data_IF_623574162730
#
_entry.id   IF_623574162730
#
_cell.length_a   1.000
_cell.length_b   1.000
_cell.length_c   1.000
_cell.angle_alpha   90.00
_cell.angle_beta   90.00
_cell.angle_gamma   90.00
#
_symmetry.space_group_name_H-M   'P 1'
#
loop_
_entity.id
_entity.type
_entity.pdbx_description
1 polymer ?
#
# COMPACT_ATOMS: atom_id res chain seq x y z
N UNK A 1 2.57 -70.82 13.81
CA UNK A 1 2.25 -69.56 15.10
C UNK A 1 3.10 -68.53 14.47
N UNK A 2 2.25 -67.33 13.42
CA UNK A 2 2.77 -66.10 13.43
C UNK A 2 1.78 -65.32 14.18
N UNK A 3 3.17 -63.83 15.09
CA UNK A 3 2.72 -62.87 15.31
C UNK A 3 2.94 -61.44 14.55
N UNK A 4 1.41 -61.25 13.47
CA UNK A 4 1.02 -60.10 13.23
C UNK A 4 1.30 -59.14 14.15
N UNK A 5 2.57 -58.40 13.91
CA UNK A 5 2.41 -57.23 14.42
C UNK A 5 2.12 -56.18 13.79
N UNK A 6 1.08 -55.10 14.63
CA UNK A 6 0.91 -54.27 12.93
C UNK A 6 1.45 -52.73 13.24
N UNK A 7 2.71 -52.96 12.11
CA UNK A 7 3.03 -51.59 11.99
C UNK A 7 1.92 -50.29 11.90
N UNK A 8 1.95 -49.59 13.17
CA UNK A 8 1.47 -48.50 13.10
C UNK A 8 2.38 -47.43 12.46
N UNK A 9 1.96 -46.78 11.59
CA UNK A 9 2.98 -45.86 10.87
C UNK A 9 1.85 -44.81 11.04
N UNK A 10 2.65 -44.27 12.13
CA UNK A 10 1.99 -42.91 12.74
C UNK A 10 2.65 -41.56 12.08
N UNK A 11 1.90 -40.94 10.89
CA UNK A 11 2.36 -40.34 9.68
C UNK A 11 1.39 -38.67 10.13
N UNK A 12 1.70 -38.41 11.30
CA UNK A 12 1.25 -37.09 12.12
C UNK A 12 2.00 -35.80 12.23
N UNK A 13 2.87 -35.91 11.86
CA UNK A 13 3.76 -34.81 12.27
C UNK A 13 4.75 -33.91 11.18
N UNK A 14 3.66 -33.64 9.77
CA UNK A 14 4.24 -32.86 9.23
C UNK A 14 3.12 -31.55 8.66
N UNK A 15 2.18 -31.56 9.25
CA UNK A 15 0.76 -30.32 9.26
C UNK A 15 1.03 -29.48 10.33
N UNK A 16 1.71 -29.22 11.08
CA UNK A 16 2.31 -27.88 11.75
C UNK A 16 2.90 -27.09 11.28
N UNK A 17 4.10 -27.14 10.49
CA UNK A 17 4.98 -26.36 9.66
C UNK A 17 4.63 -25.20 9.01
N UNK A 18 3.57 -25.69 8.24
CA UNK A 18 2.76 -24.86 6.94
C UNK A 18 1.84 -23.42 7.97
N UNK A 19 1.54 -23.73 8.95
CA UNK A 19 1.07 -22.53 9.76
C UNK A 19 1.64 -21.46 9.86
N UNK A 20 2.79 -21.63 10.64
CA UNK A 20 4.03 -20.67 10.93
C UNK A 20 4.87 -19.32 10.15
N UNK A 21 4.30 -20.17 8.90
CA UNK A 21 5.78 -19.98 7.59
C UNK A 21 4.14 -18.06 6.62
N UNK A 22 3.44 -18.37 7.01
CA UNK A 22 1.90 -17.55 6.12
C UNK A 22 1.64 -16.36 6.84
N UNK A 23 2.14 -16.07 8.37
CA UNK A 23 1.82 -14.52 8.78
C UNK A 23 2.02 -13.65 8.25
N UNK A 24 3.15 -13.47 7.37
CA UNK A 24 4.25 -12.80 6.78
C UNK A 24 4.03 -12.79 5.15
N UNK A 25 2.98 -13.11 4.21
CA UNK A 25 3.30 -12.77 3.48
C UNK A 25 2.19 -11.26 2.91
N UNK A 26 2.36 -10.97 1.97
CA UNK A 26 1.90 -10.03 1.43
C UNK A 26 0.23 -10.64 1.39
N UNK A 27 -0.41 -9.81 1.60
CA UNK A 27 -2.13 -9.85 0.80
C UNK A 27 -2.87 -8.74 0.54
N UNK A 28 -3.27 -8.68 -1.10
CA UNK A 28 -3.60 -7.36 -1.43
C UNK A 28 -5.22 -7.42 -0.85
N UNK A 29 -5.65 -6.90 -0.20
CA UNK A 29 -7.50 -6.18 0.48
C UNK A 29 -7.92 -5.77 -0.77
N UNK A 30 -7.27 -4.96 -1.48
CA UNK A 30 -8.73 -4.36 -2.64
C UNK A 30 -7.26 -3.48 -4.01
N UNK A 31 -7.70 -3.58 -5.21
CA UNK A 31 -7.26 -3.33 -6.52
C UNK A 31 -8.31 -2.62 -7.21
N UNK A 32 -7.99 -1.13 -7.25
CA UNK A 32 -9.22 -0.33 -8.16
C UNK A 32 -8.49 0.35 -9.51
N UNK A 33 -9.16 0.79 -10.19
CA UNK A 33 -8.69 1.69 -11.44
C UNK A 33 -9.64 2.08 -11.54
N UNK A 34 -9.72 3.39 -11.54
CA UNK A 34 -10.46 4.89 -11.51
C UNK A 34 -9.90 5.35 -12.37
N UNK A 35 -10.53 5.99 -13.62
CA UNK A 35 -10.35 7.09 -14.62
C UNK A 35 -10.84 8.28 -13.96
N UNK A 36 -10.14 9.23 -13.94
CA UNK A 36 -10.25 10.60 -14.08
C UNK A 36 -11.04 11.31 -15.30
N UNK A 37 -11.89 12.07 -15.29
CA UNK A 37 -12.31 12.84 -16.34
C UNK A 37 -11.60 14.42 -16.25
N UNK A 38 -10.35 14.50 -16.61
CA UNK A 38 -9.50 15.40 -16.65
C UNK A 38 -9.30 15.72 -18.29
N UNK A 39 -8.61 17.03 -18.56
CA UNK A 39 -8.23 16.77 -19.98
C UNK A 39 -6.73 17.13 -19.53
N UNK A 40 -5.64 16.31 -20.14
CA UNK A 40 -6.38 14.90 -20.47
C UNK A 40 -6.66 13.79 -19.85
N UNK A 41 -7.22 13.12 -20.27
CA UNK A 41 -7.36 11.51 -19.64
C UNK A 41 -6.32 11.22 -18.38
N UNK A 42 -6.97 11.06 -17.22
CA UNK A 42 -5.72 10.05 -16.35
C UNK A 42 -6.37 9.08 -15.67
N UNK A 43 -6.25 8.03 -15.70
CA UNK A 43 -5.78 6.70 -14.82
C UNK A 43 -5.18 6.75 -13.52
N UNK A 44 -5.93 6.27 -12.56
CA UNK A 44 -5.45 5.66 -11.19
C UNK A 44 -5.52 4.56 -11.08
N UNK A 45 -4.57 3.98 -10.81
CA UNK A 45 -4.34 2.74 -10.25
C UNK A 45 -4.03 2.37 -8.48
N UNK A 46 -4.73 1.56 -7.73
CA UNK A 46 -4.58 1.81 -6.19
C UNK A 46 -4.47 0.40 -6.04
N UNK A 47 -3.84 0.39 -5.35
CA UNK A 47 -3.41 -1.10 -4.14
C UNK A 47 -3.01 -1.13 -3.46
N UNK A 48 -4.09 -1.25 -2.60
CA UNK A 48 -4.03 -1.80 -0.92
C UNK A 48 -3.62 -3.19 -0.42
N UNK A 49 -2.69 -3.16 0.05
CA UNK A 49 -1.49 -4.60 0.51
C UNK A 49 -1.62 -4.24 1.82
N UNK A 50 -1.42 -5.67 3.06
CA UNK A 50 -1.90 -5.65 4.17
C UNK A 50 -0.54 -7.01 4.06
N UNK A 51 0.71 -6.43 4.90
CA UNK A 51 1.66 -7.09 5.33
C UNK A 51 1.85 -7.28 6.94
N UNK A 52 1.43 -8.15 7.54
CA UNK A 52 1.38 -8.63 9.06
C UNK A 52 0.53 -7.50 9.68
N UNK A 53 0.98 -6.70 10.14
CA UNK A 53 -0.36 -5.29 11.23
C UNK A 53 0.19 -4.59 10.21
N UNK A 54 0.86 -4.37 9.23
CA UNK A 54 1.04 -2.99 8.40
C UNK A 54 0.41 -3.26 7.19
N UNK A 55 -0.51 -1.79 6.82
CA UNK A 55 -1.02 -1.58 5.87
C UNK A 55 -0.65 -1.14 4.71
N UNK A 56 -0.03 -1.08 3.45
CA UNK A 56 0.63 -0.25 2.50
C UNK A 56 -0.41 0.01 1.52
N UNK A 57 -0.34 1.07 0.59
CA UNK A 57 -1.19 1.56 -0.10
C UNK A 57 -0.37 2.30 -1.26
N UNK A 58 -0.76 1.49 -2.63
CA UNK A 58 0.38 1.78 -3.65
C UNK A 58 -0.37 2.24 -4.68
N UNK A 59 0.11 3.55 -5.74
CA UNK A 59 -0.65 4.11 -6.34
C UNK A 59 -0.17 4.96 -7.26
N UNK A 60 -0.27 4.40 -8.21
CA UNK A 60 0.10 5.09 -10.07
C UNK A 60 -1.13 5.71 -10.52
N UNK A 61 -0.15 6.83 -10.94
CA UNK A 61 -1.10 7.73 -11.86
C UNK A 61 -0.53 7.68 -13.48
N UNK A 62 -1.20 7.43 -14.07
CA UNK A 62 -1.38 7.30 -15.67
C UNK A 62 -2.01 8.63 -16.04
N UNK A 63 -0.54 9.08 -17.12
CA UNK A 63 -1.41 10.65 -18.02
C UNK A 63 -0.68 10.07 -19.19
N UNK A 64 -1.77 10.25 -20.51
CA UNK A 64 -1.22 9.95 -21.78
C UNK A 64 0.14 11.19 -21.87
N UNK A 65 1.34 10.57 -22.66
CA UNK A 65 2.32 10.70 -22.97
C UNK A 65 3.51 11.58 -22.21
N UNK A 66 2.94 11.25 -20.70
CA UNK A 66 3.86 11.68 -19.24
C UNK A 66 4.65 10.18 -18.64
N UNK A 67 5.44 10.43 -18.05
CA UNK A 67 5.85 9.38 -17.13
C UNK A 67 4.82 8.91 -16.24
N UNK A 68 4.47 7.43 -15.42
CA UNK A 68 3.27 7.41 -14.65
C UNK A 68 3.88 7.76 -13.13
N UNK A 69 3.07 8.85 -12.22
CA UNK A 69 3.73 8.79 -11.29
C UNK A 69 3.34 7.75 -9.55
N UNK A 70 4.24 6.81 -9.21
CA UNK A 70 4.10 5.97 -8.30
C UNK A 70 4.41 6.69 -7.34
N UNK A 71 3.23 6.04 -5.84
CA UNK A 71 3.72 6.87 -4.93
C UNK A 71 3.22 5.68 -4.12
N UNK A 72 3.96 5.21 -2.80
CA UNK A 72 3.99 4.53 -1.57
C UNK A 72 3.19 5.28 -0.37
N UNK A 73 2.64 4.76 0.30
CA UNK A 73 2.05 5.23 1.27
C UNK A 73 1.92 4.06 2.25
N UNK A 74 2.11 4.51 3.97
CA UNK A 74 1.70 3.59 5.06
C UNK A 74 0.49 4.18 5.64
N UNK A 75 -0.21 3.24 6.31
CA UNK A 75 -1.25 3.88 7.41
C UNK A 75 -0.03 4.16 8.41
N UNK A 76 -0.48 4.80 8.93
CA UNK A 76 0.10 5.04 10.73
C UNK A 76 -1.03 5.36 11.50
N UNK A 77 -1.51 4.20 12.21
CA UNK A 77 -2.97 4.81 13.01
C UNK A 77 -3.84 4.72 11.70
N UNK A 78 -4.76 6.03 11.76
CA UNK A 78 -5.89 6.53 11.01
C UNK A 78 -5.43 7.12 10.43
N UNK A 79 -4.20 7.65 10.05
CA UNK A 79 -3.26 8.93 9.27
C UNK A 79 -2.91 7.50 7.67
N UNK A 80 -2.78 7.80 6.58
CA UNK A 80 -1.93 7.78 5.37
C UNK A 80 -0.87 8.49 5.35
N UNK A 81 0.50 8.19 5.28
CA UNK A 81 1.70 8.68 5.59
C UNK A 81 2.44 8.43 3.98
N UNK A 82 2.91 9.09 3.25
CA UNK A 82 3.60 9.41 2.02
C UNK A 82 4.89 8.90 2.47
N UNK A 83 5.65 7.41 1.91
CA UNK A 83 6.88 6.62 2.03
C UNK A 83 8.19 7.25 1.53
N UNK A 84 7.42 7.41 0.28
CA UNK A 84 8.16 7.36 -1.23
C UNK A 84 7.27 7.84 -2.50
N UNK A 85 8.14 8.75 -3.63
CA UNK A 85 7.36 9.28 -5.08
C UNK A 85 8.10 9.56 -5.83
N UNK A 86 7.59 8.58 -6.58
CA UNK A 86 8.86 8.16 -7.71
C UNK A 86 8.04 9.26 -8.96
N UNK A 87 8.47 10.88 -8.88
CA UNK A 87 8.50 11.91 -9.91
C UNK A 87 9.86 12.08 -10.66
N UNK A 88 9.65 12.51 -11.69
CA UNK A 88 10.73 13.27 -12.50
C UNK A 88 10.92 14.95 -12.23
N UNK A 89 9.79 15.06 -11.33
CA UNK A 89 10.08 16.45 -11.45
C UNK A 89 10.34 16.65 -9.89
N UNK A 90 11.57 16.67 -9.46
CA UNK A 90 12.01 17.43 -8.36
C UNK A 90 11.87 18.82 -7.80
N UNK A 91 11.07 19.21 -6.87
CA UNK A 91 10.41 20.28 -6.56
C UNK A 91 11.89 21.12 -6.06
N UNK A 92 12.57 21.76 -6.90
CA UNK A 92 14.15 22.17 -6.24
C UNK A 92 13.66 23.19 -5.35
N UNK A 93 13.14 22.91 -4.02
CA UNK A 93 13.08 23.75 -2.70
C UNK A 93 14.71 24.82 -2.96
N UNK A 94 14.51 26.01 -2.94
CA UNK A 94 15.61 26.23 -2.70
C UNK A 94 15.64 26.96 -1.07
N UNK A 95 16.26 26.19 -0.16
CA UNK A 95 16.27 26.20 1.05
C UNK A 95 16.70 27.76 1.86
N UNK A 96 17.50 28.08 0.90
CA UNK A 96 18.04 29.59 1.54
C UNK A 96 17.01 30.82 0.98
N UNK A 97 15.70 30.25 0.66
CA UNK A 97 14.86 31.53 0.28
C UNK A 97 13.94 32.05 1.78
N UNK A 98 13.65 33.08 2.47
CA UNK A 98 12.44 32.98 3.32
C UNK A 98 11.10 32.70 2.77
N UNK A 99 10.52 32.70 1.86
CA UNK A 99 9.42 31.28 1.38
C UNK A 99 9.56 30.19 1.33
N UNK A 100 10.71 29.58 2.15
CA UNK A 100 11.02 27.88 1.97
C UNK A 100 9.94 27.15 2.64
N UNK A 101 9.73 27.46 4.05
CA UNK A 101 9.20 28.13 4.83
C UNK A 101 7.21 27.50 4.63
N UNK A 102 6.78 28.58 4.38
CA UNK A 102 5.36 28.34 3.15
C UNK A 102 5.59 27.73 2.78
N UNK A 103 6.38 27.12 1.74
CA UNK A 103 6.29 26.75 0.34
C UNK A 103 6.07 24.70 0.92
N UNK A 104 6.94 24.86 2.22
CA UNK A 104 7.21 23.64 2.93
C UNK A 104 5.82 23.09 3.52
N UNK A 105 5.14 24.09 4.05
CA UNK A 105 4.01 23.87 4.53
C UNK A 105 2.64 23.83 3.75
N UNK A 106 2.61 24.62 2.21
CA UNK A 106 1.54 24.38 1.29
C UNK A 106 2.03 22.80 0.56
N UNK A 107 3.33 22.47 0.93
CA UNK A 107 3.82 21.00 0.02
C UNK A 107 2.91 20.02 0.98
N UNK A 108 3.46 20.13 2.52
CA UNK A 108 2.67 19.13 3.58
C UNK A 108 1.01 19.35 3.23
N UNK A 109 0.24 20.20 3.19
CA UNK A 109 -1.35 20.57 3.20
C UNK A 109 -1.32 20.06 1.93
N UNK A 110 -0.54 19.67 0.75
CA UNK A 110 -1.50 19.23 -0.11
C UNK A 110 -1.47 17.98 -0.17
N UNK A 111 0.14 17.26 0.91
CA UNK A 111 0.02 15.72 0.54
C UNK A 111 -0.81 15.01 1.56
N UNK A 112 -1.40 15.70 2.26
CA UNK A 112 -2.40 15.55 3.78
C UNK A 112 -3.82 15.74 2.60
N UNK A 113 -3.66 16.47 1.78
CA UNK A 113 -5.36 16.04 1.38
C UNK A 113 -5.28 14.81 0.42
N UNK A 114 -4.27 15.08 -0.26
CA UNK A 114 -4.09 14.35 -1.36
C UNK A 114 -4.67 12.63 -0.55
N UNK A 115 -3.63 12.36 0.05
CA UNK A 115 -3.98 11.29 1.61
C UNK A 115 -5.46 11.17 1.75
N UNK A 116 -6.27 12.23 2.07
CA UNK A 116 -7.74 12.14 2.51
C UNK A 116 -8.43 11.60 1.43
N UNK A 117 -8.02 11.92 0.25
CA UNK A 117 -8.79 11.57 -1.07
C UNK A 117 -8.21 10.21 -1.19
N UNK A 118 -7.31 9.79 -1.06
CA UNK A 118 -6.84 8.31 -1.20
C UNK A 118 -7.62 7.08 -0.69
N UNK A 119 -7.90 7.74 1.31
CA UNK A 119 -8.50 7.08 2.43
C UNK A 119 -10.02 6.57 1.76
N UNK A 120 -10.82 8.34 1.09
CA UNK A 120 -11.79 7.88 0.98
C UNK A 120 -12.33 6.56 -0.13
N UNK A 121 -11.45 6.73 -1.06
CA UNK A 121 -11.48 5.50 -1.97
C UNK A 121 -11.43 4.26 -1.80
N UNK A 122 -10.70 3.97 -0.76
CA UNK A 122 -10.36 2.49 0.15
C UNK A 122 -11.92 2.34 0.38
N UNK A 123 -12.48 1.01 0.21
CA UNK A 123 -13.72 0.82 0.90
C UNK A 123 -13.42 0.78 2.74
N UNK A 124 -14.77 1.13 3.01
CA UNK A 124 -14.59 1.31 4.75
C UNK A 124 -14.44 -0.06 5.26
N UNK A 125 -14.48 -1.32 4.77
CA UNK A 125 -14.34 -2.75 5.08
C UNK A 125 -12.65 -2.97 5.00
N UNK A 126 -12.43 -2.57 4.02
CA UNK A 126 -10.82 -2.78 4.49
C UNK A 126 -9.94 -1.92 5.09
N UNK A 127 -10.60 -0.43 4.67
CA UNK A 127 -9.98 0.03 5.65
C UNK A 127 -9.59 0.25 7.24
N UNK A 128 -11.18 -0.28 7.61
CA UNK A 128 -10.95 -0.93 9.29
C UNK A 128 -9.77 -2.22 9.34
N UNK A 129 -9.59 -2.71 8.50
CA UNK A 129 -8.27 -4.04 8.38
C UNK A 129 -7.13 -3.35 8.91
N UNK A 130 -6.98 -2.20 8.74
CA UNK A 130 -5.72 -1.14 8.36
C UNK A 130 -5.55 -0.14 9.36
N UNK A 131 -6.94 0.04 10.08
CA UNK A 131 -6.70 1.24 11.52
C UNK A 131 -7.29 0.65 12.37
#
# INVERSE_FOLDING_TARGET
MMSKTPLIITLTSCLFLSACLSSNEPVILETQQIEIANNPLSVLELTLIKKGKICLLKTKTSVKNTPPIEKDWAFFRDDLILISENSTSEPSIDTDSPDAEIEAHIQEMKIRKEANQMKNLISKENLKKCT
#
